data_IF_460817267288
#
_entry.id   IF_460817267288
#
_cell.length_a   1.000
_cell.length_b   1.000
_cell.length_c   1.000
_cell.angle_alpha   90.00
_cell.angle_beta   90.00
_cell.angle_gamma   90.00
#
_symmetry.space_group_name_H-M   'P 1'
#
loop_
_entity.id
_entity.type
_entity.pdbx_description
1 polymer ?
#
# COMPACT_ATOMS: atom_id res chain seq x y z
N UNK A 1 12.21 -1.99 7.18
CA UNK A 1 11.79 -1.63 5.98
C UNK A 1 10.76 -1.93 5.56
N UNK A 2 10.24 -3.57 5.41
CA UNK A 2 9.08 -3.57 5.08
C UNK A 2 7.47 -3.87 6.09
N UNK A 3 8.23 -3.98 7.56
CA UNK A 3 7.42 -3.06 8.57
C UNK A 3 7.16 -1.71 8.52
N UNK A 4 8.11 -1.06 8.06
CA UNK A 4 7.28 0.45 7.70
C UNK A 4 6.30 0.76 6.98
N UNK A 5 7.35 0.02 5.97
CA UNK A 5 5.88 0.34 4.77
C UNK A 5 4.66 -0.74 5.09
N UNK A 6 4.78 -1.80 5.38
CA UNK A 6 3.05 -2.19 6.15
C UNK A 6 2.80 -1.40 6.56
N UNK A 7 2.89 -0.82 7.59
CA UNK A 7 1.96 -0.16 8.76
C UNK A 7 1.88 1.47 8.06
N UNK A 8 2.52 1.84 6.53
CA UNK A 8 2.43 2.91 6.37
C UNK A 8 0.98 2.65 5.22
N UNK A 9 1.28 1.71 4.99
CA UNK A 9 -0.18 0.98 3.68
C UNK A 9 -0.93 0.50 4.23
N UNK A 10 -1.04 0.33 5.88
CA UNK A 10 -2.47 -0.17 6.25
C UNK A 10 -3.19 1.19 7.12
N UNK A 11 -2.35 2.71 7.41
CA UNK A 11 -2.79 3.84 7.78
C UNK A 11 -3.41 4.26 6.71
N UNK A 12 -3.19 4.17 5.70
CA UNK A 12 -3.09 4.81 4.10
C UNK A 12 -4.75 4.01 3.77
N UNK A 13 -4.79 2.67 4.10
CA UNK A 13 -5.81 1.55 3.06
C UNK A 13 -7.00 1.60 3.88
N UNK A 14 -7.17 1.82 5.41
CA UNK A 14 -7.94 1.99 6.23
C UNK A 14 -9.27 3.40 5.53
N UNK A 15 -8.44 4.43 5.44
CA UNK A 15 -9.82 5.67 4.95
C UNK A 15 -9.87 4.89 3.36
N UNK A 16 -9.00 5.00 3.00
CA UNK A 16 -8.85 4.70 1.78
C UNK A 16 -10.16 4.10 0.77
N UNK A 17 -10.13 2.25 1.62
CA UNK A 17 -11.47 1.58 1.32
C UNK A 17 -12.42 1.81 2.40
N UNK A 18 -12.63 2.46 3.18
CA UNK A 18 -14.11 2.80 4.25
C UNK A 18 -14.75 3.99 2.69
N UNK A 19 -13.81 5.36 2.39
CA UNK A 19 -13.54 6.17 1.49
C UNK A 19 -14.58 5.02 -0.31
N UNK A 20 -14.03 4.24 -0.45
CA UNK A 20 -14.05 3.50 -1.72
C UNK A 20 -15.39 2.63 -1.52
N UNK A 21 -15.72 2.26 -0.47
CA UNK A 21 -16.75 1.49 -0.03
C UNK A 21 -17.93 2.08 0.33
N UNK A 22 -17.87 3.16 0.46
CA UNK A 22 -19.16 3.96 1.22
C UNK A 22 -19.33 5.13 0.73
N UNK A 23 -18.74 5.84 -0.06
CA UNK A 23 -18.38 7.40 -0.82
C UNK A 23 -18.60 7.11 -2.29
N UNK A 24 -19.77 7.73 -3.02
CA UNK A 24 -19.46 8.21 -4.31
C UNK A 24 -19.21 9.13 -4.55
N UNK A 25 -17.90 9.09 -5.19
CA UNK A 25 -17.11 9.90 -5.80
C UNK A 25 -16.69 10.04 -7.41
N UNK A 26 -17.01 11.08 -8.16
CA UNK A 26 -16.01 11.06 -9.66
C UNK A 26 -14.73 10.68 -9.35
N UNK A 27 -14.90 9.60 -10.41
CA UNK A 27 -13.13 9.38 -10.66
C UNK A 27 -13.10 7.70 -9.43
N UNK A 28 -14.30 7.27 -8.88
CA UNK A 28 -14.14 6.03 -7.79
C UNK A 28 -13.27 4.98 -8.79
N UNK A 29 -14.58 4.84 -10.08
CA UNK A 29 -14.26 3.93 -10.85
C UNK A 29 -12.70 3.86 -11.49
N UNK A 30 -11.94 4.61 -11.82
CA UNK A 30 -10.79 5.11 -12.68
C UNK A 30 -9.31 4.83 -11.18
N UNK A 31 -10.01 5.03 -9.85
CA UNK A 31 -9.16 4.61 -8.82
C UNK A 31 -9.13 3.07 -8.86
N UNK A 32 -10.35 2.55 -8.82
CA UNK A 32 -10.20 0.98 -8.97
C UNK A 32 -9.80 0.55 -9.73
N UNK A 33 -9.74 0.79 -11.66
CA UNK A 33 -9.52 0.40 -12.53
C UNK A 33 -7.43 0.77 -12.27
N UNK A 34 -7.36 1.62 -11.59
CA UNK A 34 -5.55 1.74 -11.92
C UNK A 34 -5.18 0.89 -10.51
N UNK A 35 -5.64 0.95 -9.73
CA UNK A 35 -5.64 -0.63 -8.60
C UNK A 35 -5.44 -1.63 -9.26
N UNK A 36 -6.43 -2.49 -9.68
CA UNK A 36 -6.61 -3.86 -10.43
C UNK A 36 -5.51 -3.40 -11.74
N UNK A 37 -5.08 -2.58 -11.92
CA UNK A 37 -3.87 -2.62 -12.81
C UNK A 37 -2.59 -2.59 -12.39
N UNK A 38 -2.24 -2.06 -11.56
CA UNK A 38 -1.20 -2.23 -10.62
C UNK A 38 -1.25 -3.69 -10.11
N UNK A 39 -2.16 -4.41 -9.81
CA UNK A 39 -2.19 -6.08 -8.79
C UNK A 39 -1.91 -6.71 -10.20
N UNK A 40 -2.63 -6.24 -11.33
CA UNK A 40 -2.21 -7.22 -12.49
C UNK A 40 -0.81 -7.25 -13.56
N UNK A 41 -0.19 -5.88 -12.75
CA UNK A 41 1.28 -5.56 -13.63
C UNK A 41 1.96 -6.95 -13.13
N UNK A 42 3.36 -7.38 -14.25
CA UNK A 42 4.57 -8.01 -13.00
C UNK A 42 5.59 -6.42 -12.29
N UNK A 43 5.50 -7.28 -11.02
CA UNK A 43 6.27 -5.93 -10.04
C UNK A 43 7.67 -5.52 -10.89
N UNK A 44 8.03 -5.97 -11.72
CA UNK A 44 9.63 -5.91 -12.06
C UNK A 44 9.43 -4.87 -12.99
N UNK A 45 7.83 -4.47 -13.73
CA UNK A 45 7.64 -3.48 -14.67
C UNK A 45 7.41 -2.33 -13.98
N UNK A 46 6.63 -2.15 -12.37
CA UNK A 46 6.40 -1.60 -11.67
C UNK A 46 7.93 -0.91 -11.13
N UNK A 47 8.64 -1.70 -11.05
CA UNK A 47 9.86 -0.96 -10.39
C UNK A 47 10.49 -0.06 -11.71
N UNK A 48 10.65 -0.36 -13.08
CA UNK A 48 11.36 -0.17 -14.23
C UNK A 48 10.58 1.13 -14.13
N UNK A 49 9.54 1.37 -14.19
CA UNK A 49 8.48 2.67 -14.69
C UNK A 49 8.65 3.63 -13.21
N UNK A 50 8.85 2.93 -12.27
CA UNK A 50 8.94 4.33 -11.04
C UNK A 50 10.49 4.45 -11.40
N UNK A 51 11.58 3.25 -11.63
CA UNK A 51 12.87 4.18 -12.19
C UNK A 51 12.96 5.09 -13.26
N UNK A 52 12.26 4.96 -14.64
CA UNK A 52 12.09 5.71 -15.06
C UNK A 52 11.33 7.26 -14.89
N UNK A 53 10.49 7.41 -13.81
CA UNK A 53 10.44 8.65 -13.55
C UNK A 53 10.98 9.25 -12.36
N UNK A 54 11.41 8.66 -11.75
CA UNK A 54 12.62 8.83 -10.55
C UNK A 54 13.66 9.44 -11.38
N UNK A 55 14.19 9.01 -12.75
CA UNK A 55 15.07 9.27 -13.11
C UNK A 55 14.84 10.39 -14.51
N UNK A 56 13.57 10.88 -14.44
CA UNK A 56 13.07 12.12 -15.08
C UNK A 56 13.80 13.43 -14.45
N UNK A 57 13.35 14.54 -15.03
CA UNK A 57 13.71 16.10 -14.59
C UNK A 57 13.20 16.07 -13.30
N UNK A 58 11.36 15.60 -13.14
CA UNK A 58 11.11 15.29 -11.49
C UNK A 58 11.70 14.79 -10.74
N UNK A 59 11.99 13.53 -11.10
CA UNK A 59 12.54 12.61 -9.88
C UNK A 59 14.58 14.21 -9.49
N UNK A 60 15.17 14.34 -10.53
CA UNK A 60 16.01 15.18 -9.86
C UNK A 60 15.20 16.47 -9.03
N UNK A 61 14.51 17.24 -9.60
CA UNK A 61 13.73 18.26 -8.66
C UNK A 61 13.93 17.19 -7.17
N UNK A 62 13.17 16.15 -7.20
CA UNK A 62 12.49 15.79 -6.09
C UNK A 62 13.38 15.23 -5.01
N UNK A 63 14.81 14.70 -5.68
CA UNK A 63 15.98 14.47 -4.81
C UNK A 63 17.02 16.05 -4.41
N UNK A 64 16.79 17.10 -5.19
CA UNK A 64 17.01 18.36 -4.77
C UNK A 64 16.48 18.75 -3.61
N UNK A 65 14.92 18.43 -3.17
CA UNK A 65 14.23 18.80 -2.74
C UNK A 65 14.11 17.63 -1.39
N UNK A 66 15.33 16.89 -1.18
CA UNK A 66 15.96 16.23 -0.18
C UNK A 66 15.27 14.73 0.09
N UNK A 67 14.05 14.61 -1.29
CA UNK A 67 13.69 12.89 -1.33
C UNK A 67 14.27 12.20 -2.33
N UNK A 68 15.38 11.74 -1.90
CA UNK A 68 16.96 10.28 -2.29
C UNK A 68 15.55 9.16 -2.58
N UNK A 69 14.88 8.91 -3.65
CA UNK A 69 14.06 7.34 -3.64
C UNK A 69 15.12 6.64 -4.07
N UNK A 70 15.81 6.72 -5.58
CA UNK A 70 16.57 5.74 -6.84
C UNK A 70 17.29 5.73 -5.75
N UNK A 71 18.43 4.73 -6.10
CA UNK A 71 19.29 3.67 -4.87
C UNK A 71 19.17 4.42 -3.53
N UNK A 72 18.50 4.29 -2.62
CA UNK A 72 18.17 4.58 -1.21
C UNK A 72 17.50 3.54 -0.68
N UNK A 73 17.75 3.90 0.51
CA UNK A 73 16.49 2.80 1.95
C UNK A 73 14.81 2.93 1.58
N UNK A 74 15.01 4.83 1.62
CA UNK A 74 13.47 5.22 1.48
C UNK A 74 12.89 4.57 -0.07
N UNK A 75 13.65 4.21 -0.92
CA UNK A 75 12.98 3.86 -2.37
C UNK A 75 12.52 2.50 -2.06
N UNK A 76 13.45 1.39 -0.55
CA UNK A 76 12.74 0.48 -0.72
C UNK A 76 11.23 0.99 -0.34
N UNK A 77 11.05 1.32 0.80
CA UNK A 77 10.16 1.56 1.66
C UNK A 77 8.99 1.89 0.61
N UNK A 78 9.27 3.01 -0.42
CA UNK A 78 8.65 3.77 -1.91
C UNK A 78 7.99 2.32 -2.76
N UNK A 79 9.03 2.12 -2.89
CA UNK A 79 8.27 0.69 -4.45
C UNK A 79 7.60 -0.07 -3.37
N UNK A 80 7.89 -0.80 -2.00
CA UNK A 80 6.99 -1.48 -1.34
C UNK A 80 5.88 -1.16 -1.55
N UNK A 81 5.32 0.27 -0.88
CA UNK A 81 4.37 0.89 -0.73
C UNK A 81 3.58 0.31 -2.04
N UNK A 82 4.01 1.39 -3.48
CA UNK A 82 3.70 1.27 -4.51
C UNK A 82 2.36 0.00 -4.71
N UNK A 83 3.52 -1.16 -4.54
CA UNK A 83 2.89 -2.63 -4.93
C UNK A 83 2.03 -3.16 -3.73
N UNK A 84 2.18 -2.86 -2.54
CA UNK A 84 1.55 -3.16 -1.56
C UNK A 84 0.41 -2.41 -1.31
N UNK A 85 -0.02 -1.24 -1.63
CA UNK A 85 -1.00 -0.32 -1.04
C UNK A 85 -2.14 -0.83 -1.80
N UNK A 86 -2.55 -0.96 -3.40
CA UNK A 86 -3.56 -1.68 -4.46
C UNK A 86 -4.48 -3.02 -3.26
N UNK A 87 -2.77 -3.87 -2.71
CA UNK A 87 -3.65 -5.17 -2.13
C UNK A 87 -4.00 -4.75 -0.90
N UNK A 88 -3.37 -4.28 -0.26
CA UNK A 88 -3.87 -3.61 1.65
C UNK A 88 -5.25 -3.04 1.24
N UNK A 89 -5.55 -1.95 0.11
CA UNK A 89 -6.78 -1.47 -0.17
C UNK A 89 -7.76 -2.28 -0.09
N UNK A 90 -7.53 -3.37 -1.17
CA UNK A 90 -8.24 -4.65 -1.43
C UNK A 90 -8.65 -5.36 -0.31
N UNK A 91 -8.39 -5.79 0.48
CA UNK A 91 -8.09 -6.24 1.77
C UNK A 91 -8.88 -5.90 2.66
N UNK A 92 -9.18 -4.32 2.88
CA UNK A 92 -9.54 -3.83 4.02
C UNK A 92 -10.92 -3.12 3.06
N UNK A 93 -10.93 -3.02 2.13
CA UNK A 93 -12.70 -3.27 1.17
C UNK A 93 -13.58 -4.34 1.25
N UNK A 94 -12.90 -5.45 1.65
CA UNK A 94 -13.19 -6.66 1.23
C UNK A 94 -13.86 -6.61 3.03
N UNK A 95 -13.27 -6.48 4.05
CA UNK A 95 -13.40 -6.66 5.62
C UNK A 95 -14.92 -5.51 5.53
N UNK A 96 -14.66 -4.81 5.08
CA UNK A 96 -15.31 -3.18 5.44
C UNK A 96 -17.05 -3.79 4.81
N UNK A 97 -17.04 -4.24 3.74
CA UNK A 97 -18.40 -4.79 2.66
C UNK A 97 -18.83 -5.97 3.68
N UNK A 98 -18.05 -6.76 4.29
CA UNK A 98 -18.78 -7.73 5.10
C UNK A 98 -19.55 -7.05 6.50
N UNK A 99 -19.51 -5.70 6.70
CA UNK A 99 -19.82 -5.36 7.86
C UNK A 99 -21.74 -5.36 7.14
N UNK A 100 -22.61 -5.50 8.22
CA UNK A 100 -23.78 -5.20 7.75
C UNK A 100 -24.11 -3.94 7.53
N UNK A 101 -24.52 -3.09 6.91
CA UNK A 101 -24.81 -1.58 6.29
C UNK A 101 -26.22 -1.18 7.78
N UNK A 102 -27.07 -1.83 8.50
CA UNK A 102 -27.90 -1.70 9.13
C UNK A 102 -27.33 -1.33 10.48
N UNK A 103 -26.00 -1.64 11.04
CA UNK A 103 -25.35 -1.47 11.91
C UNK A 103 -24.71 0.22 11.89
N UNK A 104 -24.18 0.98 10.59
CA UNK A 104 -24.16 2.11 10.30
C UNK A 104 -25.40 3.38 10.33
N UNK A 105 -26.48 2.49 9.52
CA UNK A 105 -27.79 3.25 9.36
C UNK A 105 -28.25 3.52 10.90
N UNK A 106 -27.96 2.50 11.88
CA UNK A 106 -28.93 3.00 13.41
C UNK A 106 -27.93 4.06 13.71
N UNK A 107 -26.73 3.34 13.89
CA UNK A 107 -26.00 4.37 14.78
C UNK A 107 -25.57 5.92 14.30
N UNK A 108 -25.92 6.01 12.64
CA UNK A 108 -26.25 7.56 12.26
C UNK A 108 -27.75 8.21 12.70
N UNK A 109 -28.88 7.02 12.63
CA UNK A 109 -30.07 7.75 13.40
C UNK A 109 -30.06 8.06 14.83
N UNK A 110 -29.11 7.70 15.56
CA UNK A 110 -28.80 8.06 16.86
C UNK A 110 -27.90 9.29 16.98
N UNK A 111 -27.64 9.78 16.06
CA UNK A 111 -27.00 10.75 15.83
C UNK A 111 -25.19 10.86 15.86
N UNK A 112 -24.74 9.57 15.08
CA UNK A 112 -23.25 9.39 15.39
C UNK A 112 -22.66 10.15 14.01
N UNK A 113 -21.50 10.78 13.81
CA UNK A 113 -21.39 11.33 12.73
C UNK A 113 -20.31 9.72 12.15
N UNK A 114 -20.50 10.26 10.72
CA UNK A 114 -20.04 9.03 9.69
C UNK A 114 -18.36 8.27 10.57
N UNK A 115 -17.61 9.46 10.87
CA UNK A 115 -16.08 9.26 11.33
C UNK A 115 -16.49 8.16 12.58
N UNK A 116 -16.66 8.83 13.65
CA UNK A 116 -17.23 8.06 15.04
C UNK A 116 -17.82 6.49 14.91
N UNK A 117 -18.72 6.26 13.52
CA UNK A 117 -19.24 5.27 13.21
C UNK A 117 -18.05 4.58 12.92
N UNK A 118 -17.00 5.03 11.76
CA UNK A 118 -15.96 4.02 11.17
C UNK A 118 -15.32 3.74 12.45
N UNK A 119 -14.51 4.50 13.64
CA UNK A 119 -13.82 4.59 14.25
C UNK A 119 -14.43 3.41 15.40
N UNK A 120 -15.22 3.43 15.77
CA UNK A 120 -15.76 2.97 16.96
C UNK A 120 -16.00 1.58 17.11
N UNK A 121 -17.28 1.72 15.53
CA UNK A 121 -17.88 0.35 14.88
C UNK A 121 -17.20 -0.33 14.26
N UNK A 122 -17.35 0.06 12.79
CA UNK A 122 -16.21 -0.27 11.96
C UNK A 122 -15.12 -0.96 12.35
N UNK A 123 -14.29 0.24 12.52
CA UNK A 123 -13.23 -0.60 12.55
C UNK A 123 -12.83 -1.92 13.98
N UNK A 124 -13.28 -2.06 14.98
CA UNK A 124 -13.57 -2.62 16.16
C UNK A 124 -14.25 -3.94 15.34
N UNK A 125 -14.93 -4.16 14.79
CA UNK A 125 -15.75 -5.32 14.18
C UNK A 125 -14.83 -5.81 13.35
N UNK A 126 -14.07 -5.15 12.32
CA UNK A 126 -13.26 -5.79 11.56
C UNK A 126 -11.65 -5.65 11.72
N UNK A 127 -11.50 -6.26 13.40
CA UNK A 127 -10.36 -6.52 13.79
C UNK A 127 -9.20 -7.70 13.37
N UNK A 128 -10.38 -9.05 12.90
CA UNK A 128 -9.79 -9.78 13.01
C UNK A 128 -8.97 -9.73 11.06
N UNK A 129 -9.99 -8.82 10.54
CA UNK A 129 -10.08 -9.13 8.91
C UNK A 129 -8.86 -7.88 8.75
N UNK A 130 -8.30 -6.94 9.80
CA UNK A 130 -7.51 -6.07 9.55
C UNK A 130 -6.38 -6.20 9.46
N UNK A 131 -5.86 -7.78 11.30
CA UNK A 131 -4.93 -8.60 11.88
C UNK A 131 -4.88 -9.05 10.79
N UNK A 132 -5.66 -10.03 9.71
CA UNK A 132 -4.91 -11.06 8.77
C UNK A 132 -4.45 -9.78 7.50
N UNK A 133 -5.15 -8.64 7.18
CA UNK A 133 -4.76 -8.16 6.01
C UNK A 133 -2.83 -7.68 6.41
N UNK A 134 -2.53 -7.26 7.75
CA UNK A 134 -1.81 -6.47 7.92
C UNK A 134 -0.69 -7.88 7.67
N UNK A 135 -0.62 -8.81 8.38
CA UNK A 135 0.11 -10.35 8.53
C UNK A 135 0.29 -10.51 6.84
N UNK A 136 -1.10 -10.15 5.99
CA UNK A 136 -0.75 -10.38 4.37
C UNK A 136 0.17 -9.68 3.93
N UNK A 137 0.22 -8.46 4.05
CA UNK A 137 0.60 -7.61 3.34
C UNK A 137 2.18 -7.09 3.37
N UNK A 138 2.57 -7.54 5.01
CA UNK A 138 3.49 -7.84 5.77
C UNK A 138 4.54 -8.88 4.80
N UNK A 139 3.85 -9.92 4.76
CA UNK A 139 4.55 -11.11 4.13
C UNK A 139 4.90 -11.16 2.82
N UNK A 140 3.80 -10.54 1.93
CA UNK A 140 4.11 -9.80 0.96
C UNK A 140 5.08 -8.77 0.55
N UNK A 141 4.79 -7.72 1.39
CA UNK A 141 6.42 -7.06 1.39
C UNK A 141 7.07 -7.39 1.80
N UNK A 142 7.93 -8.50 2.87
CA UNK A 142 9.05 -9.04 2.98
C UNK A 142 9.23 -9.80 1.33
N UNK A 143 8.72 -10.51 0.55
CA UNK A 143 8.47 -11.44 -0.36
C UNK A 143 8.90 -10.62 -1.91
N UNK A 144 8.78 -9.03 -1.39
CA UNK A 144 8.81 -7.99 -2.79
C UNK A 144 10.21 -7.69 -3.07
N UNK A 145 10.68 -8.45 -4.29
CA UNK A 145 12.07 -8.47 -4.79
C UNK A 145 12.30 -7.16 -6.34
N UNK A 146 11.36 -7.73 -6.79
CA UNK A 146 10.86 -7.33 -8.46
C UNK A 146 10.85 -5.63 -8.24
N UNK A 147 10.05 -4.96 -7.48
CA UNK A 147 10.13 -3.83 -8.41
C UNK A 147 10.87 -3.10 -7.28
N UNK A 148 11.70 -3.71 -6.02
CA UNK A 148 12.67 -2.87 -5.54
C UNK A 148 14.33 -3.12 -5.91
N UNK A 149 14.21 -4.33 -6.34
CA UNK A 149 16.03 -4.98 -7.33
C UNK A 149 15.83 -3.32 -8.63
N UNK A 150 14.36 -2.74 -9.34
CA UNK A 150 14.72 -2.24 -10.40
C UNK A 150 14.71 -0.62 -10.19
N UNK A 151 14.05 -0.61 -8.67
CA UNK A 151 14.23 0.96 -8.48
C UNK A 151 15.28 1.37 -7.92
N UNK A 152 16.11 0.51 -6.61
CA UNK A 152 16.41 0.80 -5.74
C UNK A 152 18.42 0.05 -5.54
N UNK A 153 18.35 -1.51 -6.54
CA UNK A 153 19.14 -2.30 -6.85
C UNK A 153 19.23 -2.86 -5.55
N UNK A 154 20.31 -3.57 -5.60
CA UNK A 154 20.81 -4.48 -4.56
C UNK A 154 21.97 -4.48 -4.11
N UNK A 155 22.47 -3.80 -2.50
CA UNK A 155 23.94 -3.45 -2.50
C UNK A 155 23.87 -3.92 -1.03
N UNK A 156 24.82 -4.78 -0.94
CA UNK A 156 25.32 -5.14 0.62
C UNK A 156 25.11 -4.14 1.47
N UNK A 157 24.63 -4.27 2.65
CA UNK A 157 24.66 -3.52 4.04
C UNK A 157 23.74 -2.03 3.71
N UNK A 158 23.45 -1.88 2.37
CA UNK A 158 22.89 -0.28 2.15
C UNK A 158 21.22 -0.69 1.86
N UNK A 159 21.22 -1.50 0.94
CA UNK A 159 19.85 -1.60 -0.07
C UNK A 159 19.51 -2.91 -0.57
N UNK A 160 19.91 -4.05 0.95
CA UNK A 160 19.37 -5.26 1.01
C UNK A 160 18.29 -5.40 1.17
N UNK A 161 17.54 -6.53 0.75
CA UNK A 161 16.30 -6.71 1.08
C UNK A 161 16.50 -8.38 1.50
N UNK A 162 15.24 -9.02 1.82
CA UNK A 162 15.90 -10.50 2.51
C UNK A 162 16.00 -10.94 0.71
N UNK A 163 14.95 -11.18 -0.02
CA UNK A 163 15.31 -11.68 -0.93
C UNK A 163 16.85 -11.24 -2.06
N UNK A 164 16.55 -10.20 -1.98
CA UNK A 164 18.14 -9.38 -1.93
C UNK A 164 19.53 -10.36 -1.72
N UNK A 165 19.08 -10.64 -0.51
CA UNK A 165 20.32 -10.70 0.50
C UNK A 165 20.60 -12.17 -0.27
N UNK A 166 19.43 -13.29 -0.20
CA UNK A 166 19.39 -14.74 -1.39
C UNK A 166 19.93 -14.51 -2.84
N UNK A 167 19.45 -13.47 -3.35
CA UNK A 167 20.15 -13.44 -4.82
C UNK A 167 21.54 -13.05 -4.75
N UNK A 168 22.12 -12.15 -3.56
CA UNK A 168 23.39 -11.58 -3.94
C UNK A 168 24.84 -13.19 -2.93
N UNK A 169 23.81 -14.00 -2.50
CA UNK A 169 24.28 -15.14 -1.88
C UNK A 169 24.36 -16.31 -3.13
N UNK A 170 23.85 -16.21 -3.89
CA UNK A 170 23.70 -17.42 -5.23
C UNK A 170 24.29 -16.74 -6.60
N UNK A 171 24.59 -15.40 -6.57
CA UNK A 171 25.50 -14.72 -7.89
C UNK A 171 27.01 -14.58 -7.51
#
# INVERSE_FOLDING_TARGET
>A
TSSISTVICLLLSLPTAYALSHVSFPGKRLAEILMELTLSLPYILLGFALLLIFSSPLGKALKEAGFAVVFSPAGIVFAQMIVNLPFAIRMMRTAFVGVNPRVEFVAQTLGAMPWDVFRTIIVPMCRNQIISAFVLTWARGMGEFGATLMLVGVTRMKTETLPGSIYLSIS
#
